data_IF_691290694744
#
_entry.id   IF_691290694744
#
_cell.length_a   1.000
_cell.length_b   1.000
_cell.length_c   1.000
_cell.angle_alpha   90.00
_cell.angle_beta   90.00
_cell.angle_gamma   90.00
#
_symmetry.space_group_name_H-M   'P 1'
#
loop_
_entity.id
_entity.type
_entity.pdbx_description
1 polymer ?
#
# COMPACT_ATOMS: atom_id res chain seq x y z
N UNK A 1 45.10 5.56 -12.83
CA UNK A 1 43.58 5.63 -12.40
C UNK A 1 43.13 4.54 -13.23
N UNK A 2 42.56 3.14 -12.66
CA UNK A 2 41.78 2.35 -12.99
C UNK A 2 40.86 2.56 -14.30
N UNK A 3 40.65 2.09 -15.27
CA UNK A 3 39.60 2.57 -16.12
C UNK A 3 38.16 1.88 -15.96
N UNK A 4 37.76 1.83 -14.57
CA UNK A 4 36.44 1.35 -14.14
C UNK A 4 35.81 2.30 -12.81
N UNK A 5 36.44 3.71 -13.14
CA UNK A 5 34.98 4.28 -12.53
C UNK A 5 34.61 5.36 -12.99
N UNK A 6 32.89 4.83 -13.38
CA UNK A 6 31.92 5.49 -13.45
C UNK A 6 31.25 6.14 -12.73
N UNK A 7 31.02 7.80 -13.06
CA UNK A 7 30.35 8.65 -11.90
C UNK A 7 28.96 8.65 -11.98
N UNK A 8 28.61 8.73 -11.17
CA UNK A 8 26.73 8.03 -10.83
C UNK A 8 26.50 6.90 -10.86
N UNK A 9 25.90 6.46 -11.12
CA UNK A 9 24.70 4.83 -11.09
C UNK A 9 24.28 4.67 -12.81
N UNK A 10 24.23 5.27 -13.43
CA UNK A 10 24.09 4.72 -15.07
C UNK A 10 24.95 3.75 -15.16
N UNK A 11 23.98 2.76 -15.77
CA UNK A 11 24.53 1.04 -16.75
C UNK A 11 25.09 0.62 -15.02
N UNK A 12 25.16 0.88 -13.85
CA UNK A 12 25.21 -0.32 -12.60
C UNK A 12 24.08 -0.97 -12.54
N UNK A 13 24.45 -1.96 -12.39
CA UNK A 13 23.60 -3.12 -12.17
C UNK A 13 23.45 -3.21 -10.47
N UNK A 14 22.48 -2.99 -9.91
CA UNK A 14 22.60 -3.04 -8.55
C UNK A 14 22.11 -5.06 -7.67
N UNK A 15 20.81 -4.76 -8.89
CA UNK A 15 20.23 -6.74 -8.45
C UNK A 15 19.50 -7.00 -9.70
N UNK A 16 18.76 -8.21 -9.71
CA UNK A 16 17.64 -8.47 -10.39
C UNK A 16 16.58 -8.75 -10.08
N UNK A 17 15.84 -8.34 -10.73
CA UNK A 17 14.23 -7.86 -10.14
C UNK A 17 13.53 -8.91 -11.27
N UNK A 18 12.39 -9.40 -10.36
CA UNK A 18 11.35 -10.03 -11.04
C UNK A 18 10.20 -9.36 -10.58
N UNK A 19 9.97 -8.32 -9.66
CA UNK A 19 8.81 -7.97 -9.61
C UNK A 19 7.86 -7.05 -10.70
N UNK A 20 8.94 -5.98 -11.34
CA UNK A 20 8.51 -4.89 -11.99
C UNK A 20 9.67 -4.88 -13.47
N UNK A 21 9.26 -4.75 -14.52
CA UNK A 21 10.46 -4.64 -15.60
C UNK A 21 9.65 -3.26 -16.67
N UNK A 22 10.45 -2.51 -16.13
CA UNK A 22 10.10 -1.14 -17.24
C UNK A 22 11.04 -1.22 -19.03
N UNK A 23 10.14 -1.01 -19.81
CA UNK A 23 10.66 -1.47 -21.16
C UNK A 23 11.80 0.20 -21.16
N UNK A 24 13.30 0.06 -21.30
CA UNK A 24 13.91 0.73 -21.77
C UNK A 24 13.61 2.24 -22.49
N UNK A 25 12.69 1.89 -23.49
CA UNK A 25 12.32 3.33 -24.12
C UNK A 25 11.43 3.89 -23.47
N UNK A 26 10.65 3.35 -22.71
CA UNK A 26 9.84 3.87 -21.55
C UNK A 26 8.15 3.83 -21.93
N UNK A 27 7.87 3.08 -23.49
CA UNK A 27 7.00 2.22 -23.99
C UNK A 27 5.97 0.91 -23.15
N UNK A 28 6.18 0.76 -21.91
CA UNK A 28 5.73 -0.28 -21.37
C UNK A 28 6.33 -0.78 -19.72
N UNK A 29 5.17 -1.24 -19.03
CA UNK A 29 5.65 -1.22 -17.88
C UNK A 29 4.88 -2.98 -17.29
N UNK A 30 5.37 -3.69 -17.14
CA UNK A 30 5.13 -4.94 -16.27
C UNK A 30 5.16 -5.43 -14.95
N UNK A 31 4.01 -5.82 -14.37
CA UNK A 31 4.46 -6.43 -12.64
C UNK A 31 4.35 -7.44 -13.09
N UNK A 32 5.66 -8.28 -12.55
CA UNK A 32 5.31 -9.77 -12.52
C UNK A 32 4.93 -10.37 -13.73
N UNK A 33 5.42 -10.00 -14.84
CA UNK A 33 5.32 -10.42 -16.52
C UNK A 33 3.81 -9.74 -16.79
N UNK A 34 2.98 -9.41 -16.22
CA UNK A 34 1.48 -8.58 -16.53
C UNK A 34 1.81 -7.47 -17.04
N UNK A 35 1.22 -7.28 -18.15
CA UNK A 35 1.42 -5.44 -18.61
C UNK A 35 0.45 -4.53 -17.80
N UNK A 36 0.44 -3.40 -17.92
CA UNK A 36 0.03 -2.16 -16.64
C UNK A 36 -1.29 -2.32 -17.01
N UNK A 37 -1.26 -1.98 -18.26
CA UNK A 37 -2.72 -1.76 -19.22
C UNK A 37 -3.62 -3.14 -19.03
N UNK A 38 -3.14 -4.26 -18.62
CA UNK A 38 -4.02 -5.06 -18.62
C UNK A 38 -4.70 -5.24 -16.81
N UNK A 39 -4.30 -4.05 -15.96
CA UNK A 39 -4.02 -4.19 -14.69
C UNK A 39 -5.29 -2.91 -14.47
N UNK A 40 -4.85 -1.81 -15.07
CA UNK A 40 -5.66 -0.86 -14.89
C UNK A 40 -6.79 -0.70 -15.46
N UNK A 41 -7.71 -0.32 -14.40
CA UNK A 41 -9.75 -0.36 -14.15
C UNK A 41 -9.81 -1.70 -14.65
N UNK A 42 -8.90 -2.74 -14.37
CA UNK A 42 -9.74 -4.74 -14.30
C UNK A 42 -9.12 -4.88 -13.00
N UNK A 43 -8.15 -4.86 -12.50
CA UNK A 43 -8.14 -5.37 -11.21
C UNK A 43 -7.37 -4.58 -10.19
N UNK A 44 -8.29 -4.97 -8.97
CA UNK A 44 -8.62 -4.10 -7.85
C UNK A 44 -6.61 -3.94 -7.36
N UNK A 45 -6.78 -2.72 -6.82
CA UNK A 45 -5.12 -2.44 -6.19
C UNK A 45 -4.88 -3.65 -5.20
N UNK A 46 -5.97 -3.95 -4.13
CA UNK A 46 -5.40 -4.66 -3.48
C UNK A 46 -4.90 -6.24 -3.68
N UNK A 47 -5.55 -6.65 -5.37
CA UNK A 47 -4.89 -7.98 -6.17
C UNK A 47 -4.12 -7.86 -6.67
N UNK A 48 -3.80 -6.06 -7.43
CA UNK A 48 -2.30 -5.73 -7.67
C UNK A 48 -1.43 -5.66 -6.28
N UNK A 49 -1.05 -5.48 -5.09
CA UNK A 49 -0.57 -5.64 -4.36
C UNK A 49 -0.29 -6.86 -4.40
N UNK A 50 -1.01 -8.19 -4.01
CA UNK A 50 -1.26 -9.41 -4.69
C UNK A 50 0.17 -10.08 -4.98
N UNK A 51 -0.24 -9.75 -6.84
CA UNK A 51 0.47 -9.78 -7.75
C UNK A 51 1.76 -9.63 -7.12
N UNK A 52 2.14 -8.51 -6.72
CA UNK A 52 3.86 -7.67 -6.56
C UNK A 52 4.02 -8.54 -5.40
N UNK A 53 3.28 -9.09 -4.17
CA UNK A 53 4.39 -9.73 -3.21
C UNK A 53 4.15 -10.93 -3.22
N UNK A 54 2.99 -11.79 -3.87
CA UNK A 54 2.72 -13.27 -3.68
C UNK A 54 3.00 -14.07 -4.85
N UNK A 55 3.32 -13.02 -6.05
CA UNK A 55 2.70 -13.44 -7.67
C UNK A 55 1.22 -14.28 -7.69
N UNK A 56 0.64 -13.71 -7.08
CA UNK A 56 -0.88 -13.99 -7.85
C UNK A 56 -1.52 -13.23 -6.94
N UNK A 57 -2.97 -13.16 -7.37
CA UNK A 57 -4.13 -12.01 -7.36
C UNK A 57 -4.57 -11.83 -6.35
N UNK A 58 -4.83 -13.10 -5.73
CA UNK A 58 -5.41 -13.83 -4.52
C UNK A 58 -4.11 -14.22 -3.66
N UNK A 59 -4.72 -14.05 -1.85
CA UNK A 59 -5.76 -12.96 -1.34
C UNK A 59 -5.59 -11.21 -1.41
N UNK A 60 -4.70 -10.96 -2.02
CA UNK A 60 -4.36 -9.51 -1.91
C UNK A 60 -4.65 -8.67 -0.75
N UNK A 61 -4.59 -7.73 -0.44
CA UNK A 61 -4.95 -7.00 0.73
C UNK A 61 -6.16 -7.50 1.73
N UNK A 62 -5.58 -7.56 2.92
CA UNK A 62 -6.78 -8.06 3.67
C UNK A 62 -7.57 -6.91 4.03
N UNK A 63 -9.04 -6.50 4.92
CA UNK A 63 -9.56 -5.12 5.15
C UNK A 63 -8.58 -4.49 6.23
N UNK A 64 -8.30 -3.63 6.44
CA UNK A 64 -7.80 -2.85 7.68
C UNK A 64 -8.62 -2.54 8.58
N UNK A 65 -7.77 -3.53 9.94
CA UNK A 65 -8.15 -3.15 11.07
C UNK A 65 -8.96 -1.63 11.80
N UNK A 66 -9.78 -2.09 12.78
CA UNK A 66 -10.05 -0.57 13.75
C UNK A 66 -9.21 -0.33 14.48
N UNK A 67 -8.09 0.45 14.05
CA UNK A 67 -7.56 1.29 14.73
C UNK A 67 -7.18 2.88 14.09
N UNK A 68 -7.71 3.16 15.71
CA UNK A 68 -7.64 4.76 15.48
C UNK A 68 -6.37 5.74 15.22
N UNK A 69 -6.50 6.30 14.51
CA UNK A 69 -4.96 7.48 14.41
C UNK A 69 -4.75 7.65 15.28
N UNK A 70 -3.37 7.83 15.92
CA UNK A 70 -3.41 8.06 17.17
C UNK A 70 -2.29 9.21 17.60
N UNK A 71 -2.18 10.39 16.22
CA UNK A 71 -1.68 11.11 16.07
C UNK A 71 -2.31 12.31 15.35
N UNK A 72 -2.61 13.37 15.72
CA UNK A 72 -3.26 14.48 14.98
C UNK A 72 -2.23 15.76 15.36
N UNK A 73 -1.58 16.06 14.28
CA UNK A 73 -1.05 17.47 14.33
C UNK A 73 -1.06 18.48 13.26
N UNK A 74 -2.44 17.99 12.57
CA UNK A 74 -2.82 18.66 11.40
C UNK A 74 -2.45 18.66 10.23
N UNK A 75 -1.13 17.70 10.06
CA UNK A 75 -0.09 17.61 8.71
C UNK A 75 -0.56 16.01 8.35
N UNK A 76 -1.27 15.75 7.65
CA UNK A 76 -1.93 14.56 6.84
C UNK A 76 -0.72 13.40 6.77
N UNK A 77 0.66 13.85 6.23
CA UNK A 77 1.82 12.97 6.11
C UNK A 77 2.43 13.12 7.27
N UNK A 78 2.65 14.19 7.98
CA UNK A 78 3.31 13.55 9.42
C UNK A 78 2.48 12.50 10.55
N UNK A 79 1.33 12.49 10.53
CA UNK A 79 -0.01 12.13 11.18
C UNK A 79 0.33 11.10 10.89
N UNK A 80 0.34 10.47 9.36
CA UNK A 80 0.28 8.91 8.96
C UNK A 80 1.49 8.27 8.79
N UNK A 81 2.68 9.25 8.75
CA UNK A 81 4.06 8.48 8.99
C UNK A 81 4.55 7.76 10.41
N UNK A 82 3.64 8.77 11.31
CA UNK A 82 4.01 8.39 12.72
C UNK A 82 3.19 7.49 13.18
N UNK A 83 2.11 7.66 12.67
CA UNK A 83 1.12 6.26 13.25
C UNK A 83 1.65 4.97 12.62
N UNK A 84 2.03 4.84 11.62
CA UNK A 84 2.44 3.26 10.61
C UNK A 84 3.93 2.98 11.97
N UNK A 85 4.72 3.73 12.22
CA UNK A 85 5.48 4.15 12.83
C UNK A 85 5.61 3.34 14.47
N UNK A 86 4.43 3.54 14.67
CA UNK A 86 3.37 3.15 16.10
C UNK A 86 3.06 2.07 16.17
N UNK A 87 2.83 1.32 14.33
CA UNK A 87 2.25 -0.05 14.75
C UNK A 87 2.79 -1.26 15.07
N UNK A 88 4.40 -1.27 14.74
CA UNK A 88 4.91 -2.23 15.07
C UNK A 88 5.20 -2.38 16.72
N UNK A 89 5.01 -1.53 17.47
CA UNK A 89 5.30 -2.08 18.80
C UNK A 89 3.82 -2.18 19.41
N UNK A 90 2.67 -1.92 18.72
CA UNK A 90 1.48 -1.45 19.11
C UNK A 90 0.84 -2.94 19.02
N UNK A 91 1.37 -3.82 18.00
CA UNK A 91 0.99 -4.87 17.46
C UNK A 91 2.12 -6.34 17.57
N UNK A 92 2.84 -5.92 18.25
CA UNK A 92 4.00 -6.43 18.77
C UNK A 92 5.00 -7.50 17.97
N UNK A 93 4.81 -6.89 16.35
CA UNK A 93 5.59 -7.09 15.55
C UNK A 93 7.12 -7.65 15.62
N UNK A 94 7.76 -8.86 15.34
CA UNK A 94 9.19 -8.84 15.61
C UNK A 94 9.86 -8.35 14.66
N UNK A 95 11.22 -8.15 14.93
CA UNK A 95 12.10 -7.88 13.84
C UNK A 95 11.76 -8.64 12.49
N UNK A 96 12.12 -8.89 11.39
CA UNK A 96 12.53 -9.51 10.46
C UNK A 96 12.96 -10.99 10.24
N UNK A 97 14.62 -11.04 11.09
CA UNK A 97 15.36 -11.88 11.46
C UNK A 97 14.84 -12.99 12.11
N UNK A 98 13.46 -12.88 12.94
CA UNK A 98 12.70 -13.53 13.75
C UNK A 98 11.76 -14.23 13.75
N UNK A 99 10.86 -13.82 12.43
CA UNK A 99 10.15 -14.25 11.29
C UNK A 99 10.04 -14.62 10.27
N UNK A 100 9.35 -15.81 9.99
CA UNK A 100 9.29 -17.13 8.77
C UNK A 100 8.50 -15.51 7.64
N UNK A 101 8.48 -15.93 6.24
CA UNK A 101 8.13 -15.24 5.15
C UNK A 101 6.68 -15.54 5.33
N UNK A 102 5.97 -15.81 5.84
CA UNK A 102 4.43 -16.10 5.87
C UNK A 102 3.85 -14.88 7.05
N UNK A 103 4.61 -14.93 8.17
CA UNK A 103 4.73 -14.21 8.75
C UNK A 103 5.08 -12.45 8.60
N UNK A 104 6.03 -12.51 8.08
CA UNK A 104 6.62 -11.28 7.62
C UNK A 104 5.18 -10.70 6.66
N UNK A 105 5.28 -11.33 5.13
CA UNK A 105 4.04 -11.12 4.54
C UNK A 105 3.00 -10.54 4.97
N UNK A 106 2.19 -11.78 6.01
CA UNK A 106 1.05 -11.02 6.94
C UNK A 106 1.44 -9.75 7.49
N UNK A 107 2.41 -9.64 8.03
CA UNK A 107 2.71 -8.19 8.93
C UNK A 107 2.92 -7.01 7.54
N UNK A 108 3.27 -7.13 6.51
CA UNK A 108 3.12 -6.48 5.49
C UNK A 108 2.00 -6.10 4.86
N UNK A 109 1.29 -6.40 4.90
CA UNK A 109 -0.20 -7.11 4.15
C UNK A 109 -0.97 -5.48 5.42
N UNK A 110 -0.80 -6.17 6.79
CA UNK A 110 -1.75 -5.37 7.79
C UNK A 110 -1.22 -4.43 7.72
N UNK A 111 0.13 -3.78 7.82
CA UNK A 111 1.05 -2.48 7.81
C UNK A 111 0.05 -2.08 6.25
N UNK A 112 0.27 -2.48 5.43
CA UNK A 112 0.09 -1.56 4.40
C UNK A 112 -1.52 -1.34 3.89
N UNK A 113 -2.51 -1.94 4.59
CA UNK A 113 -3.84 -1.73 4.25
C UNK A 113 -3.92 -0.44 5.91
N UNK A 114 -3.26 -0.79 6.64
CA UNK A 114 -3.04 0.18 7.45
C UNK A 114 -2.79 1.98 6.90
N UNK A 115 -1.99 1.88 6.42
CA UNK A 115 -1.67 3.05 5.41
C UNK A 115 -2.77 3.98 5.01
N UNK A 116 -3.58 3.22 4.30
CA UNK A 116 -5.28 3.36 3.40
C UNK A 116 -5.65 3.98 4.78
N UNK A 117 -6.03 3.08 5.66
CA UNK A 117 -7.14 3.54 6.83
C UNK A 117 -6.28 5.06 7.68
N UNK A 118 -5.15 4.80 7.64
CA UNK A 118 -4.52 6.44 8.60
C UNK A 118 -4.69 7.25 7.65
N UNK A 119 -4.59 7.26 6.22
CA UNK A 119 -4.26 8.53 5.61
C UNK A 119 -6.03 9.19 5.39
N UNK A 120 -7.03 7.77 5.50
CA UNK A 120 -8.41 8.38 5.58
C UNK A 120 -8.77 8.95 6.58
N UNK A 121 -8.24 8.46 7.72
CA UNK A 121 -8.63 9.17 9.15
C UNK A 121 -7.88 10.30 9.58
N UNK A 122 -6.75 10.77 8.71
CA UNK A 122 -6.11 12.04 8.57
C UNK A 122 -6.68 13.36 7.58
N UNK A 123 -6.97 12.64 6.78
CA UNK A 123 -7.50 13.90 5.62
C UNK A 123 -8.82 13.75 5.74
N UNK A 124 -10.17 13.11 6.53
CA UNK A 124 -11.04 13.48 7.35
C UNK A 124 -10.73 14.58 8.22
N UNK A 125 -10.15 14.46 8.95
CA UNK A 125 -9.88 15.11 9.89
C UNK A 125 -10.78 15.12 11.17
N UNK A 126 -10.09 15.75 12.59
CA UNK A 126 -11.32 15.47 13.95
C UNK A 126 -12.24 16.07 14.09
N UNK A 127 -12.60 16.96 13.60
CA UNK A 127 -14.05 18.12 13.49
C UNK A 127 -15.44 16.90 12.77
N UNK A 128 -14.76 16.33 11.69
CA UNK A 128 -15.77 15.55 10.64
C UNK A 128 -16.37 14.18 11.73
N UNK A 129 -17.53 13.98 11.58
CA UNK A 129 -18.06 12.41 12.31
C UNK A 129 -17.60 11.56 11.77
N UNK A 130 -17.11 10.40 12.45
CA UNK A 130 -16.40 9.33 12.43
C UNK A 130 -17.76 8.79 11.98
N UNK A 131 -16.77 8.25 10.50
CA UNK A 131 -17.82 6.94 9.73
C UNK A 131 -17.91 5.50 10.47
N UNK A 132 -19.37 4.85 10.91
CA UNK A 132 -19.48 4.16 10.91
C UNK A 132 -18.74 2.99 10.70
N UNK A 133 -18.20 1.30 11.51
CA UNK A 133 -17.48 0.26 10.63
C UNK A 133 -18.22 -0.17 9.97
N UNK A 134 -20.04 -0.26 10.12
CA UNK A 134 -20.82 -1.05 9.54
C UNK A 134 -21.77 -0.53 8.01
N UNK A 135 -20.62 1.22 7.83
CA UNK A 135 -20.79 1.17 6.80
C UNK A 135 -19.83 1.31 5.42
N UNK A 136 -18.40 1.17 6.41
CA UNK A 136 -17.22 0.89 5.50
C UNK A 136 -17.39 -0.20 4.93
N UNK A 137 -18.00 -1.17 5.79
CA UNK A 137 -17.80 -3.29 5.41
C UNK A 137 -18.83 -3.41 4.92
N UNK A 138 -20.01 -2.22 4.11
CA UNK A 138 -20.53 -2.11 3.00
C UNK A 138 -19.41 -2.52 1.37
N UNK A 139 -18.20 -1.91 1.59
CA UNK A 139 -17.42 -1.59 0.75
C UNK A 139 -16.81 -3.74 -0.07
N UNK A 140 -16.00 -3.36 -1.27
CA UNK A 140 -15.88 -4.70 -1.79
C UNK A 140 -14.25 -4.71 -1.50
N UNK A 141 -13.57 -3.34 -1.81
CA UNK A 141 -12.61 -2.93 -1.97
C UNK A 141 -11.95 -2.06 -0.72
N UNK A 142 -10.27 -2.03 -1.11
CA UNK A 142 -10.10 -1.68 0.27
C UNK A 142 -9.79 -0.20 -0.31
N UNK A 143 -9.96 -0.06 -1.50
CA UNK A 143 -10.11 1.56 -2.21
C UNK A 143 -11.27 2.12 -1.78
N UNK A 144 -12.36 1.11 -2.02
CA UNK A 144 -13.62 1.78 -1.78
C UNK A 144 -13.72 2.43 -0.25
N UNK A 145 -13.31 1.34 0.80
CA UNK A 145 -13.11 1.52 2.00
C UNK A 145 -12.39 2.70 2.28
N UNK A 146 -11.35 2.86 1.76
CA UNK A 146 -10.42 4.21 2.19
C UNK A 146 -11.11 5.46 1.84
N UNK A 147 -11.87 5.51 1.08
CA UNK A 147 -12.95 6.42 0.26
C UNK A 147 -14.54 6.53 0.79
N UNK A 148 -14.75 5.51 1.58
CA UNK A 148 -15.65 5.75 2.23
C UNK A 148 -15.42 6.31 3.63
N UNK A 149 -14.47 5.78 4.19
CA UNK A 149 -13.81 6.05 5.65
C UNK A 149 -13.15 7.74 5.26
N UNK A 150 -12.84 8.03 4.68
CA UNK A 150 -12.40 9.71 4.46
C UNK A 150 -13.69 10.17 3.98
N UNK A 151 -14.30 9.84 2.55
CA UNK A 151 -15.50 11.25 2.24
C UNK A 151 -16.98 10.88 2.73
N UNK A 152 -17.11 9.41 3.20
CA UNK A 152 -18.86 9.09 3.45
C UNK A 152 -19.51 8.32 2.23
N UNK A 153 -18.58 8.36 2.05
CA UNK A 153 -19.16 7.42 -0.22
C UNK A 153 -18.19 7.00 -0.75
N UNK A 154 -17.99 6.09 -1.24
CA UNK A 154 -17.00 5.58 -2.83
C UNK A 154 -17.40 6.66 -3.49
N UNK A 155 -16.72 7.38 -4.56
CA UNK A 155 -17.16 8.02 -5.91
C UNK A 155 -16.25 7.49 -6.71
N UNK A 156 -17.37 6.39 -7.76
CA UNK A 156 -16.62 6.12 -8.70
C UNK A 156 -15.76 5.96 -9.70
N UNK A 157 -15.22 7.45 -9.90
CA UNK A 157 -14.57 8.06 -10.65
C UNK A 157 -13.21 8.20 -9.49
N UNK A 158 -12.99 8.00 -8.24
CA UNK A 158 -12.02 7.66 -7.60
C UNK A 158 -11.49 6.39 -6.93
N UNK A 159 -12.44 5.43 -7.30
CA UNK A 159 -12.32 3.97 -6.80
C UNK A 159 -12.02 3.42 -8.31
N UNK A 160 -11.95 3.79 -9.24
CA UNK A 160 -11.03 3.40 -10.79
C UNK A 160 -9.80 3.94 -10.75
N UNK A 161 -9.51 4.83 -10.53
CA UNK A 161 -8.07 5.84 -10.79
C UNK A 161 -6.96 4.58 -10.28
#
# INVERSE_FOLDING_TARGET
MSDDFKPGLEGVIAFESQIAEPDKEGSSLRYRGVDIEDLVGRVSFGNVWGLLVDDEFNPGLPNAEKFPLPVHSGDVRVDVQAAISMLAPAWGFKPLLDIDDAEARSNLARASVMVLSYLAQAARGQIAPVIPESEIDKAHTVIERMMIRWRGEPDPAHVRA
#
